data_IF_272092813679
#
_entry.id   IF_272092813679
#
_cell.length_a   1.000
_cell.length_b   1.000
_cell.length_c   1.000
_cell.angle_alpha   90.00
_cell.angle_beta   90.00
_cell.angle_gamma   90.00
#
_symmetry.space_group_name_H-M   'P 1'
#
loop_
_entity.id
_entity.type
_entity.pdbx_description
1 polymer ?
#
# COMPACT_ATOMS: atom_id res chain seq x y z
N UNK A 1 -38.49 47.97 -3.16
CA UNK A 1 -37.95 47.90 -1.85
C UNK A 1 -37.44 46.24 -1.35
N UNK A 2 -38.39 45.47 -1.76
CA UNK A 2 -38.64 43.98 -1.86
C UNK A 2 -37.87 43.22 -2.58
N UNK A 3 -37.43 43.83 -4.04
CA UNK A 3 -36.34 43.18 -4.50
C UNK A 3 -35.02 43.19 -4.00
N UNK A 4 -34.48 44.25 -3.65
CA UNK A 4 -33.42 43.71 -2.31
C UNK A 4 -33.02 43.26 -1.43
N UNK A 5 -34.07 43.03 -0.74
CA UNK A 5 -34.30 42.62 0.61
C UNK A 5 -34.23 41.05 0.13
N UNK A 6 -35.09 40.85 -0.74
CA UNK A 6 -34.65 39.06 -1.39
C UNK A 6 -33.55 38.55 -2.19
N UNK A 7 -32.88 39.58 -2.77
CA UNK A 7 -31.24 39.70 -2.81
C UNK A 7 -30.60 39.56 -1.67
N UNK A 8 -31.13 39.97 -0.94
CA UNK A 8 -30.00 39.69 0.47
C UNK A 8 -29.95 38.55 0.75
N UNK A 9 -31.41 37.78 1.11
CA UNK A 9 -31.94 36.67 1.90
C UNK A 9 -31.24 35.39 0.86
N UNK A 10 -31.45 36.16 -0.38
CA UNK A 10 -30.85 34.68 -1.24
C UNK A 10 -29.44 34.55 -1.00
N UNK A 11 -28.46 35.93 -1.32
CA UNK A 11 -27.17 35.57 -1.07
C UNK A 11 -26.72 35.03 0.36
N UNK A 12 -27.61 35.30 1.65
CA UNK A 12 -27.38 34.75 2.65
C UNK A 12 -27.40 32.86 2.68
N UNK A 13 -28.71 32.68 1.62
CA UNK A 13 -28.79 31.33 1.94
C UNK A 13 -28.03 30.62 0.73
N UNK A 14 -27.74 31.14 -0.30
CA UNK A 14 -25.93 30.60 -1.25
C UNK A 14 -24.94 30.51 -0.08
N UNK A 15 -24.55 31.43 0.85
CA UNK A 15 -23.66 32.00 1.72
C UNK A 15 -23.52 29.95 2.46
N UNK A 16 -24.92 30.42 3.05
CA UNK A 16 -25.03 29.22 3.80
C UNK A 16 -25.24 27.72 3.39
N UNK A 17 -25.39 27.08 2.31
CA UNK A 17 -25.36 26.03 1.44
C UNK A 17 -24.12 26.27 1.00
N UNK A 18 -23.14 26.87 0.46
CA UNK A 18 -21.57 26.66 0.05
C UNK A 18 -20.90 26.45 1.20
N UNK A 19 -21.09 26.76 2.28
CA UNK A 19 -20.29 27.20 4.10
C UNK A 19 -20.87 25.42 4.33
N UNK A 20 -21.85 24.96 4.20
CA UNK A 20 -22.08 23.28 4.85
C UNK A 20 -21.76 22.92 3.42
N UNK A 21 -21.70 22.61 2.28
CA UNK A 21 -21.23 21.90 1.79
C UNK A 21 -19.29 21.75 1.84
N UNK A 22 -18.76 22.76 2.06
CA UNK A 22 -17.17 22.78 2.68
C UNK A 22 -17.18 22.20 3.60
N UNK A 23 -18.26 22.52 4.86
CA UNK A 23 -17.86 21.78 5.83
C UNK A 23 -17.99 20.22 5.76
N UNK A 24 -19.04 19.50 5.11
CA UNK A 24 -19.30 18.40 4.97
C UNK A 24 -17.96 17.39 4.22
N UNK A 25 -17.77 18.04 3.17
CA UNK A 25 -16.06 17.83 2.62
C UNK A 25 -15.06 17.96 3.72
N UNK A 26 -14.99 18.84 4.42
CA UNK A 26 -13.82 18.59 5.32
C UNK A 26 -14.08 17.10 6.25
N UNK A 27 -15.95 16.97 6.77
CA UNK A 27 -15.81 15.91 7.78
C UNK A 27 -15.13 14.62 6.77
N UNK A 28 -16.36 14.30 5.92
CA UNK A 28 -15.43 13.59 4.64
C UNK A 28 -14.44 13.24 4.44
N UNK A 29 -13.00 14.53 4.42
CA UNK A 29 -11.45 14.39 4.58
C UNK A 29 -11.13 13.68 5.85
N UNK A 30 -11.78 14.19 7.10
CA UNK A 30 -11.35 13.64 8.16
C UNK A 30 -11.69 12.18 8.68
N UNK A 31 -12.67 11.93 8.09
CA UNK A 31 -12.96 10.83 8.43
C UNK A 31 -12.57 9.49 7.88
N UNK A 32 -11.88 10.05 6.56
CA UNK A 32 -10.99 8.82 5.44
C UNK A 32 -9.75 9.27 5.99
N UNK A 33 -9.46 10.10 6.24
CA UNK A 33 -7.75 10.41 7.02
C UNK A 33 -7.57 9.46 8.76
N UNK A 34 -9.07 9.64 9.02
CA UNK A 34 -8.55 8.35 10.62
C UNK A 34 -8.81 6.78 9.95
N UNK A 35 -9.45 6.61 8.99
CA UNK A 35 -9.56 5.11 8.65
C UNK A 35 -8.18 4.95 8.18
N UNK A 36 -8.03 5.53 7.57
CA UNK A 36 -5.90 5.48 6.84
C UNK A 36 -5.10 5.22 7.59
N UNK A 37 -5.17 6.46 8.84
CA UNK A 37 -4.47 5.84 10.06
C UNK A 37 -4.80 4.90 10.62
N UNK A 38 -5.63 4.25 11.35
CA UNK A 38 -6.21 3.34 11.87
C UNK A 38 -5.82 1.58 11.19
N UNK A 39 -6.25 2.32 9.85
CA UNK A 39 -5.89 1.02 9.12
C UNK A 39 -3.56 1.06 8.56
N UNK A 40 -2.88 1.79 8.47
CA UNK A 40 -1.80 2.24 8.84
C UNK A 40 -0.64 1.42 10.03
N UNK A 41 -1.89 1.88 11.13
CA UNK A 41 -1.67 1.57 12.80
C UNK A 41 -1.63 -0.26 12.79
N UNK A 42 -2.94 -0.70 12.17
CA UNK A 42 -2.95 -2.12 11.92
C UNK A 42 -2.41 -2.99 11.21
N UNK A 43 -1.48 -2.21 10.42
CA UNK A 43 -0.66 -2.70 9.39
C UNK A 43 0.89 -2.76 10.48
N UNK A 44 1.20 -2.04 11.26
CA UNK A 44 2.54 -1.99 11.84
C UNK A 44 2.60 -2.53 12.68
N UNK A 45 1.59 -2.73 13.52
CA UNK A 45 1.34 -3.69 14.46
C UNK A 45 1.32 -5.49 13.98
N UNK A 46 0.80 -5.32 12.56
CA UNK A 46 1.08 -6.94 12.15
C UNK A 46 2.67 -6.97 11.31
N UNK A 47 3.41 -5.91 11.34
CA UNK A 47 4.54 -6.22 10.69
C UNK A 47 5.49 -6.40 11.82
N UNK A 48 5.36 -6.52 13.33
CA UNK A 48 5.88 -6.34 14.28
C UNK A 48 6.54 -7.77 14.56
N UNK A 49 5.77 -8.81 14.19
CA UNK A 49 6.07 -10.36 14.09
C UNK A 49 5.31 -11.01 14.90
N UNK A 50 4.62 -10.61 15.55
CA UNK A 50 3.35 -11.20 16.31
C UNK A 50 2.61 -11.76 15.46
N UNK A 51 2.40 -11.44 14.19
CA UNK A 51 1.46 -11.90 13.32
C UNK A 51 1.37 -12.02 11.80
N UNK A 52 0.69 -13.76 11.71
CA UNK A 52 1.35 -13.76 10.51
C UNK A 52 0.16 -13.17 9.61
N UNK A 53 0.37 -12.55 8.08
CA UNK A 53 -0.22 -12.50 7.42
C UNK A 53 0.04 -13.50 6.18
N UNK A 54 -0.61 -13.18 5.13
CA UNK A 54 -0.70 -13.55 3.79
C UNK A 54 -1.18 -12.60 2.69
N UNK A 55 -0.37 -12.75 1.01
CA UNK A 55 -0.79 -12.14 0.04
C UNK A 55 -2.23 -11.01 0.04
N UNK A 56 -3.38 -12.06 0.42
CA UNK A 56 -4.41 -11.51 0.38
C UNK A 56 -4.54 -10.45 1.48
N UNK A 57 -4.37 -10.94 2.27
CA UNK A 57 -4.42 -9.52 3.51
C UNK A 57 -3.63 -8.52 3.56
N UNK A 58 -2.44 -8.17 2.60
CA UNK A 58 -1.78 -7.16 1.92
C UNK A 58 -2.74 -6.69 0.35
N UNK A 59 -2.95 -7.42 -0.22
CA UNK A 59 -3.67 -7.14 -1.15
C UNK A 59 -4.91 -6.12 -0.57
N UNK A 60 -5.60 -6.51 -0.11
CA UNK A 60 -7.30 -6.27 0.90
C UNK A 60 -6.39 -4.53 1.31
N UNK A 61 -5.27 -4.59 2.17
CA UNK A 61 -4.88 -3.51 2.66
C UNK A 61 -4.35 -2.07 1.83
N UNK A 62 -3.60 -2.65 0.65
CA UNK A 62 -3.44 -1.56 -0.61
C UNK A 62 -4.72 -1.16 -1.32
N UNK A 63 -6.02 -2.07 -1.49
CA UNK A 63 -7.24 -1.37 -1.97
C UNK A 63 -7.54 -0.81 -1.37
N UNK A 64 -7.72 -0.90 0.47
CA UNK A 64 -8.44 -0.16 1.26
C UNK A 64 -7.47 1.54 1.15
N UNK A 65 -6.05 1.21 1.03
CA UNK A 65 -5.40 2.57 1.22
C UNK A 65 -5.79 3.14 -0.32
N UNK A 66 -5.81 2.90 -1.23
CA UNK A 66 -6.06 3.44 -2.38
C UNK A 66 -7.84 4.41 -2.21
N UNK A 67 -8.48 2.89 -2.04
CA UNK A 67 -9.96 4.42 -1.97
C UNK A 67 -9.91 5.05 -0.42
N UNK A 68 -9.33 5.30 0.64
CA UNK A 68 -8.98 6.20 1.27
C UNK A 68 -8.24 7.29 1.05
N UNK A 69 -6.97 7.20 0.38
CA UNK A 69 -6.39 8.15 -0.70
C UNK A 69 -7.29 8.85 -1.47
N UNK A 70 -7.96 8.05 -2.20
CA UNK A 70 -8.53 8.63 -3.50
C UNK A 70 -9.84 9.82 -3.16
N UNK A 71 -10.33 9.21 -2.08
CA UNK A 71 -11.70 10.22 -1.22
C UNK A 71 -10.86 11.40 -0.36
N UNK A 72 -9.39 11.36 0.19
CA UNK A 72 -9.50 12.33 0.75
C UNK A 72 -8.60 13.37 -0.43
N UNK A 73 -8.18 13.06 -1.58
CA UNK A 73 -7.92 13.61 -2.73
C UNK A 73 -9.06 14.32 -2.99
N UNK A 74 -9.83 14.05 -3.31
CA UNK A 74 -11.62 14.03 -3.94
C UNK A 74 -11.85 15.34 -3.19
N UNK A 75 -11.91 15.07 -1.53
CA UNK A 75 -12.51 16.13 -0.86
C UNK A 75 -11.43 17.26 -0.79
N UNK A 76 -10.13 17.42 -0.62
CA UNK A 76 -9.68 18.46 -0.90
C UNK A 76 -9.53 19.21 -2.32
N UNK A 77 -9.72 18.43 -3.10
CA UNK A 77 -9.84 19.25 -4.05
C UNK A 77 -10.82 20.06 -4.33
N UNK A 78 -12.78 19.35 -3.56
CA UNK A 78 -13.65 20.12 -3.62
C UNK A 78 -13.51 21.19 -2.95
N UNK A 79 -12.79 21.04 -1.72
CA UNK A 79 -12.65 22.15 -0.93
C UNK A 79 -11.87 23.72 -1.40
N UNK A 80 -10.58 22.98 -1.78
CA UNK A 80 -10.19 23.97 -2.92
C UNK A 80 -9.87 25.02 -3.98
N UNK A 81 -11.26 24.28 -4.08
CA UNK A 81 -11.55 24.46 -5.84
C UNK A 81 -10.32 24.31 -6.92
N UNK A 82 -10.11 22.78 -6.33
CA UNK A 82 -9.33 21.69 -7.93
C UNK A 82 -8.08 22.71 -7.78
N UNK A 83 -7.34 23.30 -6.67
CA UNK A 83 -5.93 23.79 -6.79
C UNK A 83 -4.79 22.55 -6.84
N UNK A 84 -5.17 21.61 -6.42
CA UNK A 84 -4.27 20.47 -6.60
C UNK A 84 -4.64 18.71 -6.97
N UNK A 85 -5.05 19.43 -8.90
CA UNK A 85 -5.38 18.42 -9.55
C UNK A 85 -4.05 17.29 -9.75
N UNK A 86 -2.88 17.97 -9.56
CA UNK A 86 -1.57 16.52 -9.84
C UNK A 86 -1.23 15.81 -8.62
N UNK A 87 -2.18 15.41 -8.06
CA UNK A 87 -2.72 14.80 -6.85
C UNK A 87 -3.07 13.71 -6.72
N UNK A 88 -3.99 13.52 -7.75
CA UNK A 88 -4.98 12.62 -8.58
C UNK A 88 -3.19 11.67 -9.74
N UNK A 89 -3.00 11.93 -10.26
CA UNK A 89 -2.15 11.03 -10.64
C UNK A 89 -0.65 11.06 -10.52
N UNK A 90 -0.26 11.17 -9.08
CA UNK A 90 0.84 11.21 -8.07
C UNK A 90 -0.02 10.14 -7.21
N UNK A 91 -0.74 9.93 -6.86
CA UNK A 91 -0.74 8.91 -6.13
C UNK A 91 -1.55 7.60 -6.68
N UNK A 92 -1.91 7.60 -7.93
CA UNK A 92 -2.08 6.60 -8.78
C UNK A 92 -0.49 5.76 -9.47
N UNK A 93 0.64 6.92 -9.53
CA UNK A 93 1.69 6.41 -9.58
C UNK A 93 2.40 5.41 -8.15
N UNK A 94 1.64 5.67 -7.16
CA UNK A 94 2.12 5.67 -5.53
C UNK A 94 1.37 4.08 -5.50
N UNK A 95 0.30 3.65 -5.97
CA UNK A 95 -0.62 2.86 -5.71
C UNK A 95 -0.40 1.71 -6.80
N UNK A 96 -0.15 2.47 -7.77
CA UNK A 96 0.93 1.40 -9.33
C UNK A 96 1.92 0.60 -8.45
N UNK A 97 2.65 1.08 -7.99
CA UNK A 97 3.99 0.45 -7.49
C UNK A 97 3.88 -0.07 -6.27
N UNK A 98 2.80 0.54 -5.40
CA UNK A 98 2.62 -0.54 -4.54
C UNK A 98 2.32 -1.89 -4.38
N UNK A 99 0.88 -1.92 -5.66
CA UNK A 99 0.46 -2.80 -6.07
C UNK A 99 1.23 -4.02 -6.85
N UNK A 100 2.08 -3.23 -7.64
CA UNK A 100 3.24 -4.32 -8.14
C UNK A 100 4.09 -4.95 -6.68
N UNK A 101 4.39 -3.96 -5.80
CA UNK A 101 5.16 -4.76 -4.93
C UNK A 101 4.81 -5.83 -4.04
N UNK A 102 3.39 -5.61 -3.78
CA UNK A 102 2.44 -7.10 -3.16
C UNK A 102 2.24 -8.31 -3.97
N UNK A 103 1.69 -7.89 -5.93
CA UNK A 103 1.36 -8.82 -6.87
C UNK A 103 3.18 -9.20 -7.39
N UNK A 104 3.83 -8.75 -7.13
CA UNK A 104 5.62 -9.16 -7.06
C UNK A 104 5.85 -10.35 -6.33
N UNK A 105 4.64 -11.36 -6.74
CA UNK A 105 4.95 -12.68 -6.09
C UNK A 105 6.90 -13.18 -5.85
N UNK A 106 7.38 -14.47 -5.33
CA UNK A 106 8.26 -14.63 -5.54
C UNK A 106 8.89 -14.84 -6.69
N UNK A 107 9.55 -14.35 -7.45
CA UNK A 107 10.20 -14.62 -8.89
C UNK A 107 10.85 -15.73 -8.08
N UNK A 108 10.59 -16.61 -9.64
CA UNK A 108 11.35 -17.96 -9.41
C UNK A 108 12.87 -17.64 -10.52
N UNK A 109 13.97 -17.47 -10.24
CA UNK A 109 14.78 -16.72 -10.63
C UNK A 109 14.90 -17.67 -11.78
N UNK A 110 15.54 -17.79 -13.13
CA UNK A 110 15.84 -18.25 -14.04
C UNK A 110 17.10 -18.64 -13.51
N UNK A 111 16.74 -20.13 -13.48
CA UNK A 111 18.12 -20.68 -13.03
C UNK A 111 18.72 -22.13 -13.58
N UNK A 112 19.97 -22.70 -13.56
CA UNK A 112 20.21 -24.38 -14.05
C UNK A 112 19.23 -24.97 -13.23
N UNK A 113 19.10 -26.06 -13.99
CA UNK A 113 18.29 -27.29 -13.48
C UNK A 113 19.01 -27.96 -12.14
N UNK A 114 20.09 -27.79 -11.95
CA UNK A 114 20.62 -28.09 -10.76
C UNK A 114 21.72 -26.77 -10.36
N UNK A 115 21.30 -26.24 -8.94
CA UNK A 115 22.39 -25.52 -8.62
C UNK A 115 23.14 -26.75 -7.71
N UNK A 116 25.11 -26.36 -7.39
CA UNK A 116 25.58 -27.17 -6.38
C UNK A 116 25.68 -26.19 -4.95
N UNK A 117 25.91 -26.74 -4.19
CA UNK A 117 25.10 -26.41 -2.37
C UNK A 117 26.79 -25.15 -2.02
N UNK A 118 27.53 -25.19 -2.93
CA UNK A 118 28.56 -23.94 -3.03
C UNK A 118 27.82 -22.53 -3.30
N UNK A 119 26.91 -22.38 -4.16
CA UNK A 119 26.56 -21.51 -5.15
C UNK A 119 24.92 -21.59 -4.57
N UNK A 120 24.53 -21.61 -3.17
CA UNK A 120 23.22 -21.14 -2.67
C UNK A 120 23.16 -20.68 -1.54
N UNK A 121 22.59 -19.75 -1.20
CA UNK A 121 21.80 -18.76 -0.02
C UNK A 121 20.87 -19.07 0.49
N UNK A 122 21.04 -18.19 1.19
CA UNK A 122 19.03 -18.13 1.88
C UNK A 122 18.01 -17.15 0.52
N UNK A 123 18.56 -16.66 -0.30
CA UNK A 123 18.12 -15.91 -1.18
C UNK A 123 17.88 -17.05 -2.32
N UNK A 124 18.30 -17.87 -2.13
CA UNK A 124 17.67 -19.22 -3.10
C UNK A 124 16.53 -19.86 -2.76
N UNK A 125 16.04 -19.22 -1.93
CA UNK A 125 14.76 -19.99 -1.57
C UNK A 125 13.54 -20.39 -2.74
N UNK A 126 13.70 -19.44 -3.19
CA UNK A 126 12.23 -18.89 -4.69
C UNK A 126 12.32 -19.91 -5.71
N UNK A 127 14.13 -20.40 -5.89
CA UNK A 127 14.66 -21.47 -6.47
C UNK A 127 14.26 -22.64 -6.55
N UNK A 128 14.92 -23.09 -5.04
CA UNK A 128 15.35 -24.65 -4.39
C UNK A 128 14.67 -24.82 -3.05
N UNK A 129 13.82 -23.69 -2.57
CA UNK A 129 13.19 -24.29 -1.37
C UNK A 129 13.55 -24.06 -0.03
N UNK A 130 13.05 -23.71 0.76
CA UNK A 130 13.93 -23.18 2.23
C UNK A 130 14.92 -24.23 2.84
N UNK A 131 14.73 -25.14 2.68
CA UNK A 131 15.83 -26.32 3.36
C UNK A 131 17.03 -26.31 2.31
N UNK A 132 17.08 -26.14 1.31
CA UNK A 132 18.40 -26.26 0.49
C UNK A 132 18.89 -25.08 0.52
N UNK A 133 18.12 -23.58 0.38
CA UNK A 133 18.77 -22.52 0.40
C UNK A 133 19.50 -22.41 1.87
N UNK A 134 18.72 -22.75 3.17
CA UNK A 134 19.29 -22.94 4.66
C UNK A 134 20.45 -23.66 4.47
N UNK A 135 20.59 -24.78 4.01
CA UNK A 135 21.97 -25.47 4.31
C UNK A 135 22.80 -25.11 3.45
N UNK A 136 22.47 -23.90 2.49
CA UNK A 136 23.36 -23.34 1.74
C UNK A 136 24.31 -21.94 2.52
N UNK A 137 23.36 -21.68 3.39
CA UNK A 137 23.58 -20.35 4.40
C UNK A 137 24.14 -20.88 5.29
N UNK A 138 24.21 -21.91 5.73
CA UNK A 138 24.56 -22.63 6.86
C UNK A 138 26.63 -22.83 6.51
N UNK A 139 26.70 -23.19 5.59
CA UNK A 139 27.67 -23.35 4.93
C UNK A 139 28.72 -22.44 4.38
N UNK A 140 27.63 -21.46 3.71
CA UNK A 140 28.53 -20.83 2.53
C UNK A 140 29.17 -19.45 3.47
N UNK A 141 27.55 -18.95 3.90
CA UNK A 141 27.67 -17.69 5.15
C UNK A 141 28.29 -18.03 6.48
N UNK A 142 27.89 -19.25 7.34
CA UNK A 142 28.68 -19.51 8.58
C UNK A 142 30.07 -20.51 8.61
N UNK A 143 30.26 -20.98 7.38
CA UNK A 143 31.21 -21.70 7.52
C UNK A 143 31.30 -23.37 8.14
N UNK A 144 29.73 -23.75 8.77
CA UNK A 144 29.57 -24.84 9.35
C UNK A 144 29.62 -26.25 8.19
N UNK A 145 30.23 -26.97 8.99
CA UNK A 145 29.73 -28.27 8.47
C UNK A 145 28.32 -28.97 7.57
N UNK A 146 28.04 -29.32 6.54
CA UNK A 146 27.34 -29.61 6.09
C UNK A 146 27.37 -30.87 5.25
N UNK A 147 26.22 -32.04 4.89
CA UNK A 147 26.48 -32.60 3.72
C UNK A 147 26.98 -32.27 2.65
N UNK A 148 27.85 -32.87 1.82
CA UNK A 148 28.14 -32.70 0.04
C UNK A 148 26.53 -32.53 -0.44
N UNK A 149 26.10 -32.04 -1.91
CA UNK A 149 24.93 -32.13 -2.76
C UNK A 149 24.57 -31.04 -3.41
N UNK A 150 23.37 -31.35 -3.84
CA UNK A 150 22.78 -30.17 -5.07
C UNK A 150 21.34 -29.88 -4.98
N UNK A 151 20.84 -29.23 -5.52
CA UNK A 151 19.35 -28.54 -5.29
C UNK A 151 18.91 -28.86 -6.74
N UNK A 152 17.80 -29.42 -7.13
CA UNK A 152 17.01 -29.49 -8.31
C UNK A 152 15.97 -28.29 -8.34
N UNK A 153 16.05 -27.29 -8.99
CA UNK A 153 15.65 -25.74 -9.14
C UNK A 153 14.19 -26.38 -9.65
N UNK A 154 13.38 -25.46 -9.85
CA UNK A 154 11.54 -25.48 -9.59
C UNK A 154 11.67 -24.87 -11.52
#
# INVERSE_FOLDING_TARGET
MLKFLRRFLKEEDDARVVLQKKFASFRNLLESNNRMLALMADMEDKASGDFVFDEGYLTTQVQTLEREVTAIITEINRLSENRYPELVPRSQEIITRLKEVVTSGRVIPETPLVLPLSALTRESAPAVGFKMAHLGEIRNRLGLEVPQGFAVTA
#
